data_IF_161826674639
#
_entry.id   IF_161826674639
#
_cell.length_a   1.000
_cell.length_b   1.000
_cell.length_c   1.000
_cell.angle_alpha   90.00
_cell.angle_beta   90.00
_cell.angle_gamma   90.00
#
_symmetry.space_group_name_H-M   'P 1'
#
loop_
_entity.id
_entity.type
_entity.pdbx_description
1 polymer ?
#
# COMPACT_ATOMS: atom_id res chain seq x y z
N UNK A 1 31.28 -3.09 -10.64
CA UNK A 1 30.21 -2.18 -10.49
C UNK A 1 30.09 -1.67 -9.07
N UNK A 2 30.01 -0.29 -8.84
CA UNK A 2 30.24 0.00 -7.23
C UNK A 2 28.58 -0.20 -6.55
N UNK A 3 29.08 -1.44 -5.74
CA UNK A 3 28.10 -1.90 -5.39
C UNK A 3 27.17 -1.12 -3.70
N UNK A 4 28.43 -0.30 -3.39
CA UNK A 4 28.32 0.51 -2.14
C UNK A 4 27.36 1.54 -2.89
N UNK A 5 27.48 2.27 -3.78
CA UNK A 5 26.74 3.71 -4.65
C UNK A 5 24.86 2.67 -4.74
N UNK A 6 24.98 1.75 -5.03
CA UNK A 6 24.05 0.72 -5.71
C UNK A 6 23.03 0.39 -4.42
N UNK A 7 23.74 0.10 -3.45
CA UNK A 7 23.25 -0.21 -2.00
C UNK A 7 22.90 1.18 -1.53
N UNK A 8 23.55 2.62 -1.60
CA UNK A 8 23.09 3.84 -1.09
C UNK A 8 21.97 4.36 -1.76
N UNK A 9 22.01 3.85 -2.95
CA UNK A 9 20.56 4.29 -3.87
C UNK A 9 19.42 3.75 -3.51
N UNK A 10 19.55 2.52 -3.76
CA UNK A 10 18.24 1.18 -3.08
C UNK A 10 18.17 1.30 -1.60
N UNK A 11 18.87 1.77 -0.86
CA UNK A 11 18.50 2.14 0.58
C UNK A 11 17.44 3.52 0.09
N UNK A 12 17.93 4.44 -0.36
CA UNK A 12 17.28 5.58 -0.39
C UNK A 12 15.68 5.57 -0.66
N UNK A 13 16.13 4.54 -1.73
CA UNK A 13 14.82 4.23 -2.36
C UNK A 13 13.76 3.56 -1.35
N UNK A 14 14.14 2.24 -0.57
CA UNK A 14 13.28 1.44 0.38
C UNK A 14 12.52 2.25 1.31
N UNK A 15 13.70 3.45 1.89
CA UNK A 15 13.33 4.71 3.04
C UNK A 15 12.48 5.84 2.78
N UNK A 16 12.42 6.28 0.77
CA UNK A 16 11.08 7.33 0.27
C UNK A 16 12.02 8.25 0.55
N UNK A 17 13.30 8.48 0.58
CA UNK A 17 14.48 9.47 1.29
C UNK A 17 14.08 10.53 -0.19
N UNK A 18 13.92 10.03 -1.29
CA UNK A 18 13.79 11.08 -2.80
C UNK A 18 12.97 10.51 -3.92
N UNK A 19 12.58 11.05 -4.57
CA UNK A 19 11.62 10.51 -5.65
C UNK A 19 12.11 9.23 -6.02
N UNK A 20 11.27 8.31 -6.11
CA UNK A 20 11.59 7.23 -6.99
C UNK A 20 11.68 6.98 -8.26
N UNK A 21 11.64 7.58 -9.47
CA UNK A 21 12.14 7.16 -10.55
C UNK A 21 13.08 8.02 -10.72
N UNK A 22 13.40 8.84 -9.89
CA UNK A 22 14.54 9.90 -9.66
C UNK A 22 15.67 9.21 -9.13
N UNK A 23 15.75 7.83 -8.32
CA UNK A 23 16.66 6.87 -8.04
C UNK A 23 16.37 6.13 -8.66
N UNK A 24 15.26 5.66 -9.28
CA UNK A 24 15.59 4.25 -10.60
C UNK A 24 16.61 4.71 -11.49
N UNK A 25 16.35 5.82 -12.00
CA UNK A 25 16.97 6.78 -13.29
C UNK A 25 18.34 6.62 -12.65
N UNK A 26 18.97 6.88 -11.24
CA UNK A 26 20.40 6.73 -11.30
C UNK A 26 20.69 5.35 -11.35
N UNK A 27 19.89 4.55 -10.57
CA UNK A 27 19.93 2.78 -10.42
C UNK A 27 20.55 2.26 -12.06
N UNK A 28 19.88 2.66 -12.86
CA UNK A 28 19.91 1.87 -14.35
C UNK A 28 21.42 2.16 -14.71
N UNK A 29 22.41 2.97 -14.19
CA UNK A 29 24.07 2.63 -14.04
C UNK A 29 24.31 1.33 -14.06
N UNK A 30 23.66 0.53 -13.02
CA UNK A 30 24.65 -0.14 -12.45
C UNK A 30 23.80 -1.86 -13.52
N UNK A 31 22.66 -1.65 -14.05
CA UNK A 31 21.66 -2.52 -14.91
C UNK A 31 20.82 -3.15 -13.39
N UNK A 32 19.81 -4.38 -14.09
CA UNK A 32 18.95 -4.80 -13.63
C UNK A 32 19.52 -5.72 -12.99
N UNK A 33 19.89 -6.66 -13.21
CA UNK A 33 20.52 -7.97 -12.68
C UNK A 33 21.70 -7.61 -11.22
N UNK A 34 21.26 -8.72 -10.29
CA UNK A 34 22.03 -8.41 -9.23
C UNK A 34 22.24 -9.53 -9.04
N UNK A 35 23.43 -10.44 -8.57
CA UNK A 35 23.80 -11.64 -8.20
C UNK A 35 23.50 -11.50 -6.27
N UNK A 36 23.43 -10.22 -5.94
CA UNK A 36 23.43 -10.14 -4.53
C UNK A 36 22.16 -9.44 -4.10
N UNK A 37 21.60 -9.83 -2.85
CA UNK A 37 20.81 -8.74 -2.34
C UNK A 37 21.27 -7.49 -1.48
N UNK A 38 20.92 -6.59 -1.64
CA UNK A 38 21.83 -5.97 -1.10
C UNK A 38 21.62 -4.76 0.05
N UNK A 39 19.95 -4.95 0.50
CA UNK A 39 19.54 -4.04 1.40
C UNK A 39 18.22 -5.27 1.59
N UNK A 40 17.14 -4.58 2.93
CA UNK A 40 16.62 -6.00 3.17
C UNK A 40 15.09 -4.80 3.77
N UNK A 41 14.03 -4.61 2.39
CA UNK A 41 12.94 -4.22 2.74
C UNK A 41 12.22 -4.55 4.13
N UNK A 42 11.70 -3.81 5.27
CA UNK A 42 11.73 -4.66 6.31
C UNK A 42 9.98 -3.99 6.58
N UNK A 43 9.08 -4.71 7.28
CA UNK A 43 7.37 -3.52 7.78
C UNK A 43 7.40 -2.32 8.16
N UNK A 44 8.58 -2.05 8.14
CA UNK A 44 8.91 -0.67 8.99
C UNK A 44 8.64 0.38 7.71
N UNK A 45 9.79 0.28 6.75
CA UNK A 45 9.94 0.69 5.27
C UNK A 45 8.42 0.89 4.59
N UNK A 46 7.33 0.18 4.71
CA UNK A 46 5.96 -0.16 4.37
C UNK A 46 4.99 0.51 4.83
N UNK A 47 5.11 0.86 6.32
CA UNK A 47 4.95 1.52 7.69
C UNK A 47 5.05 3.12 7.31
N UNK A 48 5.99 3.28 6.98
CA UNK A 48 6.78 4.58 6.64
C UNK A 48 5.70 5.20 5.57
N UNK A 49 6.44 4.20 3.92
CA UNK A 49 5.14 4.58 2.75
C UNK A 49 3.70 4.69 3.48
N UNK A 50 2.97 3.68 3.58
CA UNK A 50 1.94 4.03 4.43
C UNK A 50 1.62 5.49 5.19
N UNK A 51 2.37 5.43 6.04
CA UNK A 51 2.20 7.14 6.97
C UNK A 51 2.16 8.23 6.20
N UNK A 52 3.32 8.31 5.07
CA UNK A 52 3.39 9.29 4.50
C UNK A 52 2.32 10.00 3.50
N UNK A 53 1.66 8.26 3.13
CA UNK A 53 0.10 8.48 2.03
C UNK A 53 -0.64 9.04 3.19
N UNK A 54 -1.18 8.26 3.89
CA UNK A 54 -1.85 8.89 5.53
C UNK A 54 -2.02 9.91 5.80
N UNK A 55 -0.55 10.88 5.62
CA UNK A 55 -0.56 12.26 6.20
C UNK A 55 -0.25 13.38 4.55
N UNK A 56 -1.04 12.68 3.88
CA UNK A 56 -1.06 13.06 2.51
C UNK A 56 0.24 13.60 2.30
N UNK A 57 1.01 13.40 2.38
CA UNK A 57 2.48 13.72 2.04
C UNK A 57 2.90 12.96 0.61
N UNK A 58 2.57 12.05 0.06
CA UNK A 58 2.53 11.87 -1.38
C UNK A 58 0.64 11.45 -1.35
N UNK A 59 0.60 10.82 -2.56
CA UNK A 59 -0.91 10.52 -2.94
C UNK A 59 -0.53 8.65 -3.75
N UNK A 60 -1.90 8.10 -3.40
CA UNK A 60 -1.76 7.12 -4.50
C UNK A 60 -0.98 6.73 -5.57
N UNK A 61 -0.69 7.40 -6.44
CA UNK A 61 0.25 7.17 -7.86
C UNK A 61 1.32 7.33 -7.39
N UNK A 62 1.95 7.88 -6.11
CA UNK A 62 3.52 7.85 -5.75
C UNK A 62 3.99 6.68 -4.91
N UNK A 63 2.83 6.11 -4.15
CA UNK A 63 2.86 4.58 -3.82
C UNK A 63 2.94 3.83 -4.36
N UNK A 64 1.89 3.97 -5.90
CA UNK A 64 2.10 3.18 -6.90
C UNK A 64 3.51 2.76 -7.23
N UNK A 65 3.97 4.28 -7.77
CA UNK A 65 5.39 4.30 -8.40
C UNK A 65 6.49 3.56 -7.70
N UNK A 66 6.52 3.83 -5.94
CA UNK A 66 7.32 3.99 -5.25
C UNK A 66 7.56 1.67 -5.09
N UNK A 67 6.28 1.35 -5.66
CA UNK A 67 6.21 0.22 -5.22
C UNK A 67 6.52 -0.58 -6.57
N UNK A 68 6.16 0.14 -7.60
CA UNK A 68 6.88 -0.59 -9.15
C UNK A 68 8.28 -0.89 -9.20
N UNK A 69 8.77 0.82 -8.09
CA UNK A 69 10.06 0.50 -8.53
C UNK A 69 10.88 -0.68 -7.56
N UNK A 70 10.09 -1.06 -6.64
CA UNK A 70 10.59 -2.36 -5.76
C UNK A 70 10.45 -3.48 -6.02
N UNK A 71 9.22 -3.48 -7.02
CA UNK A 71 8.96 -5.36 -7.26
C UNK A 71 9.95 -5.32 -8.27
N UNK A 72 10.39 -7.09 -7.97
CA UNK A 72 11.18 -7.75 -8.87
C UNK A 72 12.66 -7.35 -8.95
N UNK A 73 12.99 -6.35 -8.15
CA UNK A 73 14.80 -5.86 -7.91
C UNK A 73 15.29 -6.86 -6.89
N UNK A 74 16.41 -7.62 -7.51
CA UNK A 74 17.17 -8.77 -7.23
C UNK A 74 18.18 -7.92 -6.40
N UNK A 75 18.12 -6.80 -6.07
CA UNK A 75 19.28 -6.32 -5.30
C UNK A 75 18.12 -5.59 -3.72
N UNK A 76 17.25 -6.43 -3.83
CA UNK A 76 16.32 -6.04 -2.18
C UNK A 76 15.90 -7.38 -2.43
N UNK A 77 16.24 -7.46 -0.35
CA UNK A 77 15.47 -8.78 -0.21
C UNK A 77 14.43 -8.38 0.64
N UNK A 78 13.64 -9.15 1.50
CA UNK A 78 12.75 -9.60 2.28
C UNK A 78 12.93 -9.78 3.65
N UNK A 79 12.22 -9.24 4.62
CA UNK A 79 12.82 -9.13 5.76
C UNK A 79 11.55 -10.83 6.69
N UNK A 80 12.75 -11.40 7.07
CA UNK A 80 12.15 -12.72 7.06
C UNK A 80 11.13 -13.26 7.96
N UNK A 81 10.70 -12.44 8.25
CA UNK A 81 9.44 -12.57 9.43
C UNK A 81 8.32 -12.24 8.69
N UNK A 82 8.83 -11.39 8.07
CA UNK A 82 7.53 -10.50 7.39
C UNK A 82 7.35 -10.83 5.84
N UNK A 83 7.93 -11.94 5.19
CA UNK A 83 8.57 -12.11 3.83
C UNK A 83 7.20 -11.78 3.31
N UNK A 84 6.45 -12.81 3.45
CA UNK A 84 4.93 -12.94 2.29
C UNK A 84 4.21 -11.55 2.15
N UNK A 85 3.92 -11.30 3.81
CA UNK A 85 3.00 -10.21 3.69
C UNK A 85 3.73 -9.07 3.08
N UNK A 86 5.36 -8.39 3.18
CA UNK A 86 5.76 -7.71 2.75
C UNK A 86 5.66 -7.91 1.20
N UNK A 87 5.58 -9.20 0.33
CA UNK A 87 5.79 -9.20 -0.85
C UNK A 87 4.28 -8.91 -1.47
N UNK A 88 3.40 -9.83 -0.44
CA UNK A 88 1.90 -9.45 -1.24
C UNK A 88 1.41 -7.95 -1.15
N UNK A 89 1.83 -7.53 -0.44
CA UNK A 89 1.68 -5.67 -0.31
C UNK A 89 2.22 -4.91 -1.35
N UNK A 90 3.50 -4.98 -1.97
CA UNK A 90 4.61 -4.85 -3.05
C UNK A 90 3.51 -5.40 -4.30
N UNK A 91 3.41 -6.67 -4.26
CA UNK A 91 2.52 -6.90 -5.62
C UNK A 91 1.70 -5.98 -5.64
N UNK A 92 0.40 -6.00 -4.81
CA UNK A 92 -0.74 -5.22 -4.21
C UNK A 92 -0.82 -3.49 -4.79
N UNK A 93 0.29 -3.12 -4.33
CA UNK A 93 0.54 -1.72 -4.81
C UNK A 93 1.25 -1.55 -6.31
N UNK A 94 1.55 -2.51 -7.03
CA UNK A 94 1.59 -2.64 -8.22
C UNK A 94 0.54 -2.66 -9.48
N UNK A 95 -0.44 -2.77 -8.93
CA UNK A 95 -1.71 -2.82 -9.30
C UNK A 95 -2.87 -1.43 -9.60
N UNK A 96 -2.56 -0.98 -10.41
CA UNK A 96 -3.15 0.56 -10.37
C UNK A 96 -4.62 0.49 -10.10
N UNK A 97 -4.94 -0.58 -10.81
CA UNK A 97 -6.48 -1.01 -10.31
C UNK A 97 -7.21 -0.98 -9.14
N UNK A 98 -6.30 -1.45 -8.16
CA UNK A 98 -6.40 -1.35 -6.71
C UNK A 98 -5.58 0.01 -6.09
N UNK A 99 -4.15 0.12 -6.10
CA UNK A 99 -3.64 1.30 -5.34
C UNK A 99 -4.24 2.09 -6.21
N UNK A 100 -5.13 2.68 -7.29
CA UNK A 100 -6.16 3.53 -7.36
C UNK A 100 -7.38 3.63 -6.49
N UNK A 101 -7.72 2.57 -5.58
CA UNK A 101 -8.89 2.80 -4.77
C UNK A 101 -8.25 3.01 -2.86
N UNK A 102 -6.56 2.74 -3.36
CA UNK A 102 -6.32 3.04 -1.61
C UNK A 102 -6.69 3.99 -0.60
N UNK A 103 -7.36 3.89 0.48
CA UNK A 103 -8.18 4.94 1.15
C UNK A 103 -6.99 4.93 2.37
N UNK A 104 -7.07 6.32 2.99
CA UNK A 104 -6.49 6.27 4.70
C UNK A 104 -6.75 5.16 5.70
N UNK A 105 -8.15 4.61 5.37
CA UNK A 105 -8.83 3.19 6.29
C UNK A 105 -8.16 2.03 5.74
N UNK A 106 -7.90 2.04 4.46
CA UNK A 106 -7.18 0.80 3.55
C UNK A 106 -5.95 0.53 4.41
N UNK A 107 -5.21 1.32 3.69
CA UNK A 107 -3.89 2.05 4.82
C UNK A 107 -3.60 1.68 6.09
N UNK A 108 -4.45 1.73 7.03
CA UNK A 108 -4.65 1.73 8.06
C UNK A 108 -4.82 -0.02 8.81
N UNK A 109 -5.74 -1.00 7.52
CA UNK A 109 -6.17 -1.60 7.87
C UNK A 109 -4.99 -2.75 7.59
N UNK A 110 -4.11 -2.38 6.22
CA UNK A 110 -2.73 -2.97 5.76
C UNK A 110 -1.80 -3.15 7.12
N UNK A 111 -1.54 -1.92 7.65
CA UNK A 111 -0.59 -1.66 8.79
C UNK A 111 -1.25 -2.60 10.33
N UNK A 112 -2.51 -2.31 10.07
CA UNK A 112 -2.74 -3.65 11.64
C UNK A 112 -2.36 -5.07 10.97
N UNK A 113 -2.54 -5.18 9.54
CA UNK A 113 -2.06 -6.78 9.08
C UNK A 113 -0.83 -6.96 8.90
N UNK A 114 0.06 -6.02 8.85
CA UNK A 114 1.97 -5.77 8.53
C UNK A 114 2.10 -6.09 10.66
N UNK A 115 1.36 -5.63 11.26
CA UNK A 115 2.01 -5.51 12.45
C UNK A 115 1.49 -7.09 13.31
N UNK A 116 0.37 -7.61 12.87
CA UNK A 116 0.40 -9.21 13.24
C UNK A 116 0.83 -9.74 12.66
N UNK A 117 1.59 -9.79 11.23
CA UNK A 117 2.17 -10.56 10.58
C UNK A 117 0.80 -11.72 9.98
N UNK A 118 -0.51 -10.71 9.87
CA UNK A 118 -1.30 -11.34 9.19
C UNK A 118 -1.97 -11.22 8.21
N UNK A 119 -1.95 -11.73 6.73
CA UNK A 119 -3.08 -11.41 5.46
C UNK A 119 -4.70 -11.48 6.13
N UNK A 120 -5.48 -10.81 6.78
CA UNK A 120 -6.55 -11.32 7.33
C UNK A 120 -7.32 -10.17 6.40
N UNK A 121 -7.29 -9.04 6.91
CA UNK A 121 -9.06 -7.94 6.57
C UNK A 121 -8.52 -7.40 5.60
N UNK A 122 -7.17 -6.83 5.31
CA UNK A 122 -6.62 -6.36 3.74
C UNK A 122 -6.91 -6.87 2.92
N UNK A 123 -6.34 -8.58 2.72
CA UNK A 123 -6.49 -9.86 1.33
C UNK A 123 -7.96 -9.65 1.29
N UNK A 124 -9.33 -9.86 2.17
CA UNK A 124 -10.55 -9.64 2.01
C UNK A 124 -10.62 -8.28 0.76
N UNK A 125 -10.46 -7.32 1.67
CA UNK A 125 -10.86 -6.11 0.55
C UNK A 125 -9.51 -6.04 -0.74
N UNK A 126 -9.12 -6.99 -0.89
CA UNK A 126 -7.74 -7.30 -2.07
C UNK A 126 -8.48 -8.26 -3.07
N UNK A 127 -9.26 -9.03 -2.55
CA UNK A 127 -10.51 -10.03 -3.40
C UNK A 127 -11.64 -9.21 -3.67
N UNK A 128 -12.30 -8.27 -2.60
CA UNK A 128 -13.48 -7.44 -3.50
C UNK A 128 -13.40 -6.78 -4.28
N UNK A 129 -12.41 -6.19 -4.02
CA UNK A 129 -11.62 -4.78 -5.19
C UNK A 129 -11.25 -5.66 -6.33
N UNK A 130 -10.78 -6.56 -6.97
CA UNK A 130 -10.44 -7.12 -8.04
C UNK A 130 -11.52 -7.45 -9.08
N UNK A 131 -12.79 -8.01 -8.50
CA UNK A 131 -13.91 -8.54 -9.23
C UNK A 131 -15.04 -7.60 -9.35
N UNK A 132 -14.64 -6.13 -8.89
CA UNK A 132 -15.19 -5.08 -9.38
C UNK A 132 -16.85 -4.76 -8.98
N UNK A 133 -17.15 -5.54 -7.83
CA UNK A 133 -18.02 -5.58 -6.96
C UNK A 133 -17.84 -4.69 -5.67
N UNK A 134 -18.02 -3.09 -6.54
CA UNK A 134 -17.95 -2.07 -5.75
C UNK A 134 -19.01 -1.86 -4.12
N UNK A 135 -18.49 -2.86 -2.72
CA UNK A 135 -19.24 -2.56 -1.78
C UNK A 135 -18.15 -1.67 -0.50
N UNK A 136 -18.64 -0.48 -0.80
CA UNK A 136 -17.91 0.52 0.10
C UNK A 136 -19.11 1.08 1.64
N UNK A 137 -20.26 -0.37 1.86
CA UNK A 137 -21.16 0.23 2.86
C UNK A 137 -20.68 -1.36 3.73
N UNK A 138 -19.93 -2.14 3.66
CA UNK A 138 -19.72 -3.33 4.86
C UNK A 138 -19.47 -3.13 5.84
N UNK A 139 -18.16 -2.47 5.80
CA UNK A 139 -16.91 -2.63 6.79
C UNK A 139 -17.08 -1.33 7.53
N UNK A 140 -17.66 -0.51 7.94
CA UNK A 140 -18.31 0.76 8.38
C UNK A 140 -18.79 -0.24 10.08
N UNK A 141 -19.25 -1.22 9.39
CA UNK A 141 -20.33 -2.14 10.63
C UNK A 141 -19.15 -3.04 11.59
N UNK A 142 -18.06 -3.94 10.53
CA UNK A 142 -17.10 -4.40 11.36
C UNK A 142 -15.88 -3.91 11.92
N UNK A 143 -15.54 -2.76 11.71
CA UNK A 143 -15.29 -1.60 12.66
C UNK A 143 -15.30 -0.83 13.83
N UNK A 144 -17.16 -1.08 13.68
CA UNK A 144 -17.35 -0.71 14.97
C UNK A 144 -18.08 -1.60 15.80
N UNK A 145 -18.18 -2.67 15.49
CA UNK A 145 -18.15 -3.79 16.57
C UNK A 145 -17.09 -3.95 17.47
N UNK A 146 -15.95 -3.54 17.03
CA UNK A 146 -14.73 -4.01 17.82
C UNK A 146 -14.73 -2.59 18.79
N UNK A 147 -15.42 -1.66 18.91
CA UNK A 147 -15.11 -0.80 19.58
C UNK A 147 -16.27 -0.33 20.36
N UNK A 148 -17.03 -1.09 21.27
CA UNK A 148 -18.09 -1.42 22.05
C UNK A 148 -17.92 -0.73 22.91
N UNK A 149 -17.31 0.09 23.18
CA UNK A 149 -17.02 1.70 24.63
C UNK A 149 -16.73 2.98 23.37
N UNK A 150 -17.78 3.08 22.80
CA UNK A 150 -18.00 4.70 23.03
C UNK A 150 -19.36 5.28 22.01
N UNK A 151 -20.44 5.49 22.78
CA UNK A 151 -21.50 6.06 22.25
C UNK A 151 -21.61 7.37 21.30
N UNK A 152 -21.27 6.75 19.90
CA UNK A 152 -21.94 8.28 18.76
C UNK A 152 -22.74 7.50 17.92
N UNK A 153 -24.49 8.27 18.12
CA UNK A 153 -25.11 8.17 17.07
C UNK A 153 -25.12 9.07 15.94
N UNK A 154 -25.07 8.50 14.40
CA UNK A 154 -25.34 9.25 13.95
C UNK A 154 -26.50 8.79 12.78
N UNK A 155 -27.32 9.34 13.53
CA UNK A 155 -28.31 9.71 12.68
C UNK A 155 -28.74 10.94 12.01
N UNK A 156 -28.60 10.40 10.47
CA UNK A 156 -29.30 11.35 9.42
C UNK A 156 -28.20 11.84 8.24
N UNK A 157 -27.72 10.60 7.59
CA UNK A 157 -27.58 10.68 6.16
C UNK A 157 -28.75 10.45 5.57
N UNK A 158 -29.21 11.30 4.78
CA UNK A 158 -30.52 11.69 3.17
C UNK A 158 -30.00 10.84 2.40
N UNK A 159 -30.90 9.70 2.37
CA UNK A 159 -31.10 9.31 0.92
C UNK A 159 -31.16 10.28 -0.16
N UNK A 160 -30.26 10.48 -1.17
CA UNK A 160 -30.58 10.53 -2.14
C UNK A 160 -30.26 10.04 -3.78
N UNK A 161 -31.06 8.84 -3.70
CA UNK A 161 -31.33 7.99 -5.17
C UNK A 161 -32.93 8.03 -5.38
N UNK A 162 -33.35 9.05 -5.28
CA UNK A 162 -34.79 9.60 -6.16
C UNK A 162 -34.87 10.52 -6.91
N UNK A 163 -34.19 11.27 -7.61
CA UNK A 163 -34.05 12.01 -8.62
C UNK A 163 -34.15 11.64 -10.09
N UNK A 164 -34.32 10.70 -10.10
CA UNK A 164 -34.02 10.36 -11.87
C UNK A 164 -35.41 9.04 -12.46
N UNK A 165 -36.75 10.03 -12.26
CA UNK A 165 -37.46 9.26 -12.61
C UNK A 165 -37.88 11.06 -13.58
N UNK A 166 -38.34 10.88 -14.73
CA UNK A 166 -38.01 11.82 -16.10
C UNK A 166 -39.76 12.13 -16.09
N UNK A 167 -40.05 13.61 -16.44
CA UNK A 167 -40.92 14.06 -16.57
C UNK A 167 -41.60 13.18 -18.16
N UNK A 168 -43.01 13.12 -17.98
CA UNK A 168 -44.21 13.16 -19.01
C UNK A 168 -45.44 13.03 -18.36
#
# INVERSE_FOLDING_TARGET
MDTDQRKKLVSQLINYEDEPRHLVNLLRAFGWDCETELVTLTKNHLENALNLFIANKIQAKDLLCWAECIEGREDISFESSHAEIIDACISWFVNPGITSLITPDVANIIKADLNTNQLKDSYLLMQLNSTGEGFYTHNSQLLNAQNDHNEYTLAEYVNTEDALKLEK
#
